data_IF_924289797148
#
_entry.id   IF_924289797148
#
_cell.length_a   1.000
_cell.length_b   1.000
_cell.length_c   1.000
_cell.angle_alpha   90.00
_cell.angle_beta   90.00
_cell.angle_gamma   90.00
#
_symmetry.space_group_name_H-M   'P 1'
#
loop_
_entity.id
_entity.type
_entity.pdbx_description
1 polymer ?
#
# COMPACT_ATOMS: atom_id res chain seq x y z
N UNK A 1 -14.16 8.04 -20.00
CA UNK A 1 -14.35 9.47 -20.72
C UNK A 1 -12.98 9.94 -20.89
N UNK A 2 -12.95 11.35 -21.38
CA UNK A 2 -11.23 12.14 -21.39
C UNK A 2 -11.24 12.72 -20.82
N UNK A 3 -11.78 13.23 -19.42
CA UNK A 3 -11.67 13.58 -18.31
C UNK A 3 -12.29 13.20 -17.27
N UNK A 4 -11.77 12.82 -16.67
CA UNK A 4 -12.56 12.89 -14.46
C UNK A 4 -12.02 11.97 -13.89
N UNK A 5 -11.40 12.31 -12.82
CA UNK A 5 -10.79 11.55 -11.62
C UNK A 5 -11.38 10.06 -11.49
N UNK A 6 -10.61 8.81 -11.25
CA UNK A 6 -11.44 7.83 -10.21
C UNK A 6 -11.87 7.99 -9.32
N UNK A 7 -13.11 7.12 -9.46
CA UNK A 7 -13.82 6.95 -8.35
C UNK A 7 -12.93 5.99 -7.26
N UNK A 8 -12.91 6.69 -5.89
CA UNK A 8 -12.62 5.74 -4.81
C UNK A 8 -13.10 4.16 -4.77
N UNK A 9 -11.94 3.51 -4.29
CA UNK A 9 -12.74 2.09 -4.30
C UNK A 9 -13.49 2.41 -2.74
N UNK A 10 -14.54 1.21 -2.91
CA UNK A 10 -15.53 0.81 -1.77
C UNK A 10 -14.79 0.33 -0.28
N UNK A 11 -14.69 1.07 0.56
CA UNK A 11 -13.95 0.39 1.97
C UNK A 11 -14.73 -0.74 2.60
N UNK A 12 -13.89 -2.34 2.69
CA UNK A 12 -14.70 -3.44 3.32
C UNK A 12 -15.35 -3.88 4.49
N UNK A 13 -16.37 -3.90 4.68
CA UNK A 13 -16.95 -4.02 6.11
C UNK A 13 -16.48 -5.59 6.76
N UNK A 14 -16.54 -5.13 8.30
CA UNK A 14 -16.31 -6.78 9.13
C UNK A 14 -16.81 -7.88 8.94
N UNK A 15 -16.31 -8.77 8.59
CA UNK A 15 -16.77 -10.20 8.94
C UNK A 15 -17.33 -11.02 9.84
N UNK A 16 -17.88 -11.19 10.56
CA UNK A 16 -18.13 -12.24 11.82
C UNK A 16 -18.19 -12.90 11.81
N UNK A 17 -18.38 -13.72 10.70
CA UNK A 17 -17.97 -15.36 10.85
C UNK A 17 -17.19 -15.92 9.43
N UNK A 18 -16.40 -15.16 9.00
CA UNK A 18 -15.60 -15.63 7.50
C UNK A 18 -14.14 -15.55 8.40
N UNK A 19 -13.12 -16.84 8.07
CA UNK A 19 -11.44 -16.85 8.27
C UNK A 19 -11.04 -15.56 7.73
N UNK A 20 -11.47 -15.01 6.43
CA UNK A 20 -10.78 -13.62 5.93
C UNK A 20 -11.63 -12.71 5.70
N UNK A 21 -11.46 -11.32 5.92
CA UNK A 21 -11.92 -9.97 5.77
C UNK A 21 -12.37 -9.96 4.54
N UNK A 22 -13.25 -8.91 3.82
CA UNK A 22 -13.55 -8.80 2.65
C UNK A 22 -12.03 -7.79 2.26
N UNK A 23 -11.79 -7.81 1.07
CA UNK A 23 -11.10 -7.04 0.72
C UNK A 23 -11.92 -5.78 0.17
N UNK A 24 -10.91 -4.36 0.28
CA UNK A 24 -11.30 -3.34 -0.07
C UNK A 24 -11.16 -2.95 -1.88
N UNK A 25 -12.48 -2.25 -1.98
CA UNK A 25 -12.38 -1.57 -3.28
C UNK A 25 -11.24 -1.36 -4.17
N UNK A 26 -10.97 -1.57 -5.47
CA UNK A 26 -9.73 -0.71 -5.88
C UNK A 26 -10.58 1.20 -6.36
N UNK A 27 -9.43 1.67 -5.91
CA UNK A 27 -9.75 2.79 -7.09
C UNK A 27 -9.89 2.96 -8.62
N UNK A 28 -10.69 3.81 -8.86
CA UNK A 28 -11.06 4.05 -10.23
C UNK A 28 -9.68 4.51 -11.16
N UNK A 29 -9.50 4.11 -12.12
CA UNK A 29 -8.52 4.94 -13.12
C UNK A 29 -9.21 6.33 -13.45
N UNK A 30 -8.14 6.73 -13.51
CA UNK A 30 -8.82 8.32 -14.19
C UNK A 30 -9.29 8.45 -15.63
N UNK A 31 -10.11 9.26 -16.24
CA UNK A 31 -9.81 9.74 -17.47
C UNK A 31 -9.24 9.56 -18.31
N UNK A 32 -8.80 9.49 -19.84
CA UNK A 32 -8.04 9.32 -20.60
C UNK A 32 -7.19 10.14 -20.16
N UNK A 33 -7.23 11.58 -20.89
CA UNK A 33 -6.33 12.62 -20.76
C UNK A 33 -5.81 13.39 -19.48
N UNK A 34 -6.95 13.59 -18.34
CA UNK A 34 -6.79 14.75 -17.19
C UNK A 34 -7.71 13.29 -16.29
N UNK A 35 -7.01 13.40 -15.06
CA UNK A 35 -7.68 13.16 -13.93
C UNK A 35 -6.89 12.32 -13.01
N UNK A 36 -6.99 12.37 -11.42
CA UNK A 36 -6.02 11.99 -10.50
C UNK A 36 -6.56 10.61 -10.29
N UNK A 37 -5.44 8.99 -10.20
CA UNK A 37 -6.94 8.21 -9.80
C UNK A 37 -7.34 8.06 -8.66
N UNK A 38 -8.38 7.43 -8.29
CA UNK A 38 -8.67 6.97 -7.33
C UNK A 38 -8.17 6.55 -5.86
N UNK A 39 -8.64 6.84 -4.78
CA UNK A 39 -7.77 6.26 -3.83
C UNK A 39 -8.80 4.41 -3.84
N UNK A 40 -7.53 3.74 -3.32
CA UNK A 40 -7.97 2.03 -2.69
C UNK A 40 -8.87 1.99 -1.68
N UNK A 41 -10.07 1.51 -1.30
CA UNK A 41 -10.70 1.19 -0.15
C UNK A 41 -9.43 0.55 0.86
N UNK A 42 -10.16 0.25 2.29
CA UNK A 42 -9.43 -0.14 3.33
C UNK A 42 -10.05 -1.72 3.23
N UNK A 43 -9.35 -2.71 3.94
CA UNK A 43 -9.39 -3.89 3.50
C UNK A 43 -10.45 -4.21 5.08
N UNK A 44 -11.38 -5.41 5.20
CA UNK A 44 -11.40 -5.77 6.43
C UNK A 44 -11.15 -6.43 6.99
N UNK A 45 -11.23 -5.76 8.53
CA UNK A 45 -11.22 -6.31 9.80
C UNK A 45 -11.72 -7.82 10.23
N UNK A 46 -11.09 -8.54 10.63
CA UNK A 46 -11.35 -9.62 11.38
C UNK A 46 -10.96 -10.07 12.92
N UNK A 47 -11.89 -10.18 13.90
CA UNK A 47 -11.07 -10.32 15.20
C UNK A 47 -12.16 -11.56 15.80
N UNK A 48 -13.20 -11.79 15.39
CA UNK A 48 -14.09 -13.11 15.82
C UNK A 48 -13.56 -14.24 16.39
N UNK A 49 -12.78 -14.56 15.19
CA UNK A 49 -12.69 -16.15 14.55
C UNK A 49 -11.15 -16.68 15.14
N UNK A 50 -10.27 -17.17 16.06
CA UNK A 50 -9.03 -17.23 16.36
C UNK A 50 -8.48 -18.05 14.43
N UNK A 51 -7.37 -17.13 14.12
CA UNK A 51 -6.59 -17.41 13.45
C UNK A 51 -6.89 -16.60 11.82
N UNK A 52 -7.92 -16.09 12.27
CA UNK A 52 -8.48 -15.09 10.57
C UNK A 52 -7.15 -14.26 10.33
N UNK A 53 -7.70 -13.87 9.44
CA UNK A 53 -6.72 -12.76 8.53
C UNK A 53 -7.58 -11.76 7.73
N UNK A 54 -7.41 -10.57 8.77
CA UNK A 54 -7.52 -8.89 7.57
C UNK A 54 -7.70 -9.11 6.09
N UNK A 55 -8.83 -8.76 5.62
CA UNK A 55 -9.18 -7.81 3.73
C UNK A 55 -7.81 -7.71 3.87
N UNK A 56 -7.08 -7.72 2.51
CA UNK A 56 -6.40 -7.03 1.48
C UNK A 56 -6.79 -5.57 1.15
N UNK A 57 -6.43 -4.47 1.43
CA UNK A 57 -6.73 -3.43 0.78
C UNK A 57 -6.70 -3.10 -0.57
N UNK A 58 -7.14 -2.33 -1.14
CA UNK A 58 -7.45 -1.94 -2.55
C UNK A 58 -6.45 -1.24 -3.09
N UNK A 59 -6.22 -1.69 -4.24
CA UNK A 59 -5.00 -0.99 -5.13
C UNK A 59 -5.78 0.50 -5.48
N UNK A 60 -4.82 1.45 -5.54
CA UNK A 60 -4.91 3.06 -6.13
C UNK A 60 -5.32 2.86 -7.52
N UNK A 61 -6.12 4.00 -8.17
CA UNK A 61 -6.46 3.78 -9.34
C UNK A 61 -5.32 4.07 -9.81
N UNK A 62 -5.43 4.40 -11.23
CA UNK A 62 -4.11 5.17 -12.28
C UNK A 62 -4.53 6.49 -12.75
N UNK A 63 -3.62 7.78 -12.96
CA UNK A 63 -3.66 8.75 -13.43
C UNK A 63 -3.98 8.88 -14.67
N UNK A 64 -4.81 9.88 -15.39
CA UNK A 64 -4.54 9.99 -16.59
C UNK A 64 -3.42 10.60 -17.21
N UNK A 65 -3.41 10.28 -18.57
CA UNK A 65 -2.38 10.54 -19.48
C UNK A 65 -1.16 11.59 -19.07
N UNK A 66 -1.68 12.74 -19.07
CA UNK A 66 -1.13 14.15 -18.90
C UNK A 66 -0.94 14.94 -17.52
N UNK A 67 -1.36 15.53 -17.36
CA UNK A 67 -0.82 15.95 -15.74
C UNK A 67 -1.73 15.54 -14.52
N UNK A 68 -1.39 14.45 -14.15
CA UNK A 68 -2.08 13.48 -13.66
C UNK A 68 -1.48 12.63 -12.21
N UNK A 69 -2.02 12.38 -11.24
CA UNK A 69 -1.10 11.82 -10.43
C UNK A 69 -2.31 10.24 -9.77
N UNK A 70 -1.10 8.66 -9.98
CA UNK A 70 -1.51 8.00 -9.04
C UNK A 70 -2.65 8.00 -8.21
N UNK A 71 -3.68 7.00 -8.02
CA UNK A 71 -4.16 7.21 -6.54
C UNK A 71 -3.71 5.99 -5.44
N UNK A 72 -3.89 6.43 -4.04
CA UNK A 72 -3.34 6.22 -2.86
C UNK A 72 -3.68 4.34 -2.55
N UNK A 73 -3.22 3.33 -2.34
CA UNK A 73 -3.54 1.72 -2.06
C UNK A 73 -4.03 2.32 -0.79
N UNK A 74 -5.48 1.65 -0.56
CA UNK A 74 -5.95 1.14 0.59
C UNK A 74 -5.22 0.60 1.88
N UNK A 75 -5.33 0.48 2.91
CA UNK A 75 -4.69 -0.42 4.26
C UNK A 75 -4.93 -1.68 4.07
N UNK A 76 -4.59 -2.55 4.60
CA UNK A 76 -4.98 -4.25 4.85
C UNK A 76 -5.68 -3.89 6.13
N UNK A 77 -6.63 -4.64 6.08
CA UNK A 77 -7.54 -5.26 7.46
C UNK A 77 -6.96 -5.82 8.90
N UNK A 78 -7.15 -5.49 10.32
CA UNK A 78 -6.51 -5.99 10.94
C UNK A 78 -7.25 -7.61 10.88
N UNK A 79 -6.69 -8.64 11.24
CA UNK A 79 -6.87 -9.98 11.39
C UNK A 79 -6.44 -10.95 12.38
N UNK A 80 -7.19 -11.27 13.48
CA UNK A 80 -6.85 -11.96 14.92
C UNK A 80 -5.23 -13.36 14.67
N UNK A 81 -5.01 -13.25 13.65
CA UNK A 81 -4.19 -14.36 13.30
C UNK A 81 -3.01 -13.94 11.90
N UNK A 82 -3.88 -13.18 11.07
CA UNK A 82 -2.92 -12.44 10.32
C UNK A 82 -3.20 -11.11 9.42
N UNK A 83 -2.72 -10.39 8.97
CA UNK A 83 -2.71 -9.28 8.72
C UNK A 83 -3.07 -9.24 7.24
N UNK A 84 -3.96 -8.18 6.67
CA UNK A 84 -4.63 -8.13 5.35
C UNK A 84 -3.11 -7.29 4.58
N UNK A 85 -2.95 -7.58 3.04
CA UNK A 85 -1.99 -6.59 2.64
C UNK A 85 -2.34 -5.62 2.38
N UNK A 86 -1.41 -4.42 2.70
CA UNK A 86 -1.74 -3.32 2.01
C UNK A 86 -1.60 -3.14 0.34
N UNK A 87 -2.68 -2.43 0.33
CA UNK A 87 -2.98 -2.15 -1.37
C UNK A 87 -1.28 -1.38 -2.11
N UNK A 88 -1.07 -1.99 -3.06
CA UNK A 88 -0.42 -0.91 -3.90
C UNK A 88 -0.68 0.76 -4.31
N UNK A 89 -0.08 1.42 -4.72
CA UNK A 89 -0.30 2.53 -5.45
C UNK A 89 -0.36 3.05 -6.46
N UNK A 90 -1.16 3.64 -6.90
CA UNK A 90 -1.07 3.89 -8.95
C UNK A 90 -0.49 4.56 -9.28
N UNK A 91 -0.59 4.33 -10.71
CA UNK A 91 0.86 4.94 -11.36
C UNK A 91 0.42 6.52 -11.97
N UNK A 92 1.16 7.18 -11.80
CA UNK A 92 0.92 8.19 -13.23
C UNK A 92 1.54 7.75 -14.57
N UNK A 93 1.23 8.89 -15.41
CA UNK A 93 1.19 8.42 -16.85
C UNK A 93 2.92 9.36 -17.70
N UNK A 94 2.39 10.07 -17.32
CA UNK A 94 3.56 11.30 -18.54
C UNK A 94 3.83 12.36 -17.36
N UNK A 95 2.60 13.76 -16.91
CA UNK A 95 3.67 14.15 -15.44
C UNK A 95 2.64 13.88 -14.30
N UNK A 96 3.31 13.72 -13.50
CA UNK A 96 2.50 13.18 -12.12
C UNK A 96 3.19 12.75 -11.18
N UNK A 97 3.07 11.97 -10.10
CA UNK A 97 3.26 11.58 -8.78
C UNK A 97 2.62 10.06 -9.00
N UNK A 98 3.57 9.18 -8.80
CA UNK A 98 2.59 7.47 -8.15
C UNK A 98 1.98 8.00 -6.66
N UNK A 99 0.95 7.33 -6.76
CA UNK A 99 0.33 7.25 -5.56
C UNK A 99 1.21 6.48 -4.22
N UNK A 100 0.30 6.57 -3.07
CA UNK A 100 1.49 5.84 -1.87
C UNK A 100 1.16 4.59 -2.06
N UNK A 101 1.95 3.27 -1.49
CA UNK A 101 1.17 2.43 -1.32
C UNK A 101 1.01 2.07 0.16
N UNK A 102 -0.36 1.34 0.55
CA UNK A 102 -0.98 1.43 1.58
C UNK A 102 -0.08 0.73 2.71
N UNK A 103 -0.79 0.38 4.03
CA UNK A 103 0.08 -0.10 5.33
C UNK A 103 -0.26 -1.69 5.51
N UNK A 104 0.30 -2.32 5.81
CA UNK A 104 0.03 -3.59 5.78
C UNK A 104 -0.89 -3.85 7.70
N UNK A 105 -1.93 -4.80 7.81
CA UNK A 105 -2.92 -4.91 8.20
C UNK A 105 -1.88 -5.33 9.93
N UNK A 106 -2.50 -5.54 10.97
CA UNK A 106 -1.87 -6.25 11.93
C UNK A 106 -2.34 -7.38 12.38
N UNK A 107 -1.77 -8.00 12.75
CA UNK A 107 -1.82 -9.89 13.29
C UNK A 107 -1.55 -9.82 14.79
N UNK A 108 -2.85 -9.57 16.13
CA UNK A 108 -2.07 -9.64 17.42
C UNK A 108 -1.79 -10.86 17.53
N UNK A 109 -2.79 -12.01 17.13
CA UNK A 109 -2.62 -13.07 17.87
C UNK A 109 -2.01 -14.38 17.13
N UNK A 110 -0.72 -14.62 16.84
CA UNK A 110 0.32 -16.13 16.62
C UNK A 110 -0.29 -16.17 15.29
N UNK A 111 0.19 -14.36 14.31
CA UNK A 111 0.30 -14.40 13.08
C UNK A 111 1.32 -13.49 12.09
N UNK A 112 1.31 -13.60 11.05
CA UNK A 112 1.94 -12.55 10.19
C UNK A 112 1.43 -11.40 10.15
N UNK A 113 2.22 -10.21 10.40
CA UNK A 113 0.82 -9.03 9.74
C UNK A 113 1.27 -9.25 8.61
N UNK A 114 0.54 -8.26 7.69
CA UNK A 114 0.28 -8.01 6.53
C UNK A 114 1.31 -7.16 5.70
N UNK A 115 1.83 -7.55 4.63
CA UNK A 115 3.18 -6.45 4.34
C UNK A 115 2.25 -5.01 3.38
N UNK A 116 3.19 -4.19 3.61
CA UNK A 116 3.17 -3.24 3.29
C UNK A 116 2.76 -3.09 1.73
N UNK A 117 1.74 -2.28 0.58
CA UNK A 117 2.11 -2.17 -0.60
C UNK A 117 2.59 -1.21 -0.97
N UNK A 118 2.97 -1.69 -2.57
CA UNK A 118 4.22 -0.89 -2.99
C UNK A 118 3.43 0.15 -3.40
N UNK A 119 4.47 1.85 -3.72
CA UNK A 119 4.43 2.87 -4.12
C UNK A 119 3.65 2.71 -5.42
N UNK A 120 3.55 3.65 -6.27
CA UNK A 120 2.89 3.32 -7.56
C UNK A 120 4.23 4.57 -8.27
N UNK A 121 4.56 4.14 -9.67
CA UNK A 121 5.30 4.47 -10.30
C UNK A 121 5.24 6.54 -10.70
N UNK A 122 6.41 6.90 -10.83
CA UNK A 122 5.66 8.18 -11.26
C UNK A 122 5.85 8.69 -12.39
N UNK A 123 5.27 10.12 -13.27
CA UNK A 123 4.93 10.02 -14.43
C UNK A 123 6.32 9.89 -15.21
N UNK A 124 6.57 9.26 -16.43
CA UNK A 124 7.59 8.91 -17.20
C UNK A 124 8.14 10.48 -17.39
N UNK A 125 7.68 11.97 -18.05
CA UNK A 125 8.64 12.56 -17.89
C UNK A 125 9.07 12.91 -16.88
N UNK A 126 7.85 13.67 -16.10
CA UNK A 126 8.36 14.44 -14.67
C UNK A 126 7.14 13.61 -13.37
N UNK A 127 7.61 13.28 -12.56
CA UNK A 127 6.94 12.50 -11.51
C UNK A 127 7.75 11.93 -10.61
N UNK A 128 7.95 11.88 -8.98
CA UNK A 128 8.18 11.08 -8.03
C UNK A 128 7.68 9.81 -8.37
N UNK A 129 8.64 8.95 -7.64
CA UNK A 129 7.65 7.43 -7.37
C UNK A 129 7.06 7.85 -6.05
N UNK A 130 5.83 7.02 -5.68
CA UNK A 130 5.43 7.28 -4.35
C UNK A 130 5.84 6.26 -3.49
N UNK A 131 5.69 6.27 -2.26
CA UNK A 131 6.44 5.57 -1.30
C UNK A 131 5.61 4.15 -1.00
N UNK A 132 6.83 3.48 -0.76
CA UNK A 132 5.91 1.98 -0.31
C UNK A 132 5.41 2.70 0.99
N UNK A 133 4.24 1.36 1.31
CA UNK A 133 3.65 1.30 2.69
C UNK A 133 4.57 0.69 3.67
N UNK A 134 4.40 0.96 4.77
CA UNK A 134 4.84 0.35 6.43
C UNK A 134 4.16 -1.01 6.11
N UNK A 135 4.73 -2.33 6.57
CA UNK A 135 4.37 -3.55 7.23
C UNK A 135 3.58 -3.39 8.23
N UNK A 136 2.47 -3.97 8.25
CA UNK A 136 1.85 -4.14 9.27
C UNK A 136 2.32 -4.80 10.77
N UNK A 137 1.74 -4.12 12.34
CA UNK A 137 2.50 -4.70 13.35
C UNK A 137 2.31 -6.20 13.98
N UNK A 138 2.83 -7.11 13.88
CA UNK A 138 2.47 -8.34 14.87
C UNK A 138 2.86 -8.56 16.05
N UNK A 139 2.81 -7.22 16.89
CA UNK A 139 3.01 -7.31 18.98
C UNK A 139 1.62 -6.99 19.20
N UNK A 140 1.12 -7.08 20.08
CA UNK A 140 0.51 -6.96 21.29
C UNK A 140 0.80 -7.25 22.70
N UNK A 141 0.95 -5.94 23.10
CA UNK A 141 1.65 -5.50 24.96
C UNK A 141 1.48 -6.70 25.90
N UNK A 142 0.99 -7.79 25.41
CA UNK A 142 -0.26 -8.33 27.27
C UNK A 142 0.31 -10.01 27.14
N UNK A 143 0.92 -10.97 25.96
CA UNK A 143 0.66 -12.32 26.19
C UNK A 143 2.03 -12.59 25.50
N UNK A 144 2.92 -13.42 26.07
CA UNK A 144 4.24 -13.53 25.87
C UNK A 144 4.32 -14.78 25.15
N UNK A 145 3.47 -14.81 23.82
CA UNK A 145 3.43 -16.15 22.85
C UNK A 145 4.51 -15.70 21.84
N UNK A 146 5.78 -16.82 21.85
CA UNK A 146 6.60 -16.64 20.74
C UNK A 146 5.95 -16.81 19.36
N UNK A 147 6.76 -15.85 18.47
CA UNK A 147 6.31 -16.46 17.00
C UNK A 147 5.90 -15.35 16.47
N UNK A 148 5.26 -13.88 16.93
CA UNK A 148 4.82 -12.96 16.16
C UNK A 148 5.82 -12.60 14.93
N UNK A 149 5.59 -12.20 13.72
CA UNK A 149 5.95 -11.95 12.39
C UNK A 149 5.61 -10.37 12.02
N UNK A 150 6.25 -9.20 11.83
CA UNK A 150 6.04 -8.24 11.87
C UNK A 150 5.77 -8.01 9.76
N UNK A 151 4.77 -7.11 9.42
CA UNK A 151 4.81 -7.57 8.20
C UNK A 151 5.99 -6.74 7.21
N UNK A 152 6.52 -7.10 6.09
CA UNK A 152 7.36 -6.38 5.21
C UNK A 152 6.78 -5.52 4.96
N UNK A 153 7.86 -4.32 4.74
CA UNK A 153 8.00 -2.84 4.21
C UNK A 153 7.27 -3.13 2.72
N UNK A 154 6.87 -2.34 2.12
CA UNK A 154 6.42 -1.88 0.41
C UNK A 154 7.61 -1.34 -0.17
N UNK A 155 7.68 -1.67 -1.31
CA UNK A 155 8.96 -1.04 -1.98
C UNK A 155 8.17 0.53 -2.87
N UNK A 156 9.26 1.15 -2.58
CA UNK A 156 9.09 2.50 -3.18
C UNK A 156 8.97 2.32 -4.79
N UNK A 157 8.35 3.54 -5.21
CA UNK A 157 8.07 3.33 -6.64
C UNK A 157 9.06 4.33 -7.21
N UNK A 158 9.24 4.19 -8.72
CA UNK A 158 10.72 4.76 -9.24
C UNK A 158 9.80 6.53 -9.63
N UNK A 159 11.08 7.18 -9.79
CA UNK A 159 10.60 8.40 -10.53
C UNK A 159 10.52 8.59 -12.18
N UNK A 160 10.23 9.47 -12.80
CA UNK A 160 10.32 9.52 -14.51
C UNK A 160 11.35 10.30 -14.53
N UNK A 161 11.72 10.63 -15.78
CA UNK A 161 13.22 10.89 -16.47
C UNK A 161 13.56 12.22 -15.62
N UNK A 162 12.86 13.43 -15.15
CA UNK A 162 12.76 14.26 -14.09
C UNK A 162 11.56 13.92 -12.76
N UNK A 163 12.58 13.42 -11.97
CA UNK A 163 11.56 12.92 -10.57
C UNK A 163 12.44 12.00 -9.84
N UNK A 164 12.18 12.00 -8.45
CA UNK A 164 13.04 11.15 -6.90
C UNK A 164 12.52 9.56 -7.32
N UNK A 165 12.66 9.15 -6.67
CA UNK A 165 12.25 7.91 -6.40
C UNK A 165 12.19 7.75 -5.22
N UNK A 166 10.64 7.19 -4.99
CA UNK A 166 9.70 7.13 -3.71
C UNK A 166 10.47 5.94 -2.35
N UNK A 167 10.51 6.90 -1.43
CA UNK A 167 11.04 6.03 -0.34
C UNK A 167 10.43 4.42 -0.28
N UNK A 168 10.84 3.74 0.47
CA UNK A 168 10.55 2.28 0.93
C UNK A 168 9.97 2.32 2.06
N UNK A 169 8.95 1.81 2.18
CA UNK A 169 7.99 1.53 3.79
C UNK A 169 8.67 0.54 4.69
N UNK A 170 9.22 0.69 5.90
CA UNK A 170 9.69 -0.13 6.84
C UNK A 170 8.92 -1.30 7.32
N UNK A 171 9.93 -1.63 7.81
CA UNK A 171 9.23 -3.11 8.15
C UNK A 171 8.35 -2.89 9.15
N UNK A 172 7.33 -4.15 9.37
CA UNK A 172 6.19 -3.93 10.31
C UNK A 172 7.29 -4.47 12.12
N UNK A 173 6.85 -4.02 13.31
CA UNK A 173 7.48 -4.15 14.39
C UNK A 173 6.98 -5.57 14.82
N UNK A 174 7.46 -7.04 15.08
CA UNK A 174 7.45 -7.97 15.60
C UNK A 174 8.22 -8.83 16.47
N UNK A 175 8.10 -10.15 16.69
CA UNK A 175 9.49 -10.99 17.55
C UNK A 175 10.15 -11.12 16.29
N UNK A 176 9.56 -11.41 15.33
CA UNK A 176 10.67 -10.97 14.17
C UNK A 176 9.92 -10.00 13.41
N UNK A 177 11.10 -8.83 13.30
CA UNK A 177 10.66 -7.75 12.21
C UNK A 177 10.55 -8.04 10.86
N UNK A 178 9.49 -6.88 10.63
CA UNK A 178 9.49 -7.29 9.10
C UNK A 178 10.92 -6.76 8.36
N UNK A 179 11.00 -7.04 6.69
CA UNK A 179 11.65 -6.83 6.05
C UNK A 179 11.47 -4.92 5.67
N UNK A 180 12.59 -4.04 6.14
CA UNK A 180 12.24 -3.12 5.09
C UNK A 180 12.01 -3.61 3.70
N UNK A 181 11.44 -2.46 3.11
CA UNK A 181 11.03 -2.18 1.44
C UNK A 181 12.26 -1.26 1.33
N UNK A 182 12.71 -2.14 -0.32
CA UNK A 182 13.90 -0.79 -0.80
C UNK A 182 12.63 0.29 -1.41
N UNK A 183 13.63 1.24 -1.41
CA UNK A 183 13.78 2.56 -2.52
C UNK A 183 13.64 2.54 -3.46
N UNK A 184 12.75 3.05 -4.27
CA UNK A 184 13.00 3.51 -5.90
C UNK A 184 14.10 4.50 -6.64
N UNK A 185 13.86 3.42 -7.47
CA UNK A 185 15.40 4.65 -8.57
C UNK A 185 14.89 5.72 -8.87
N UNK A 186 15.71 6.82 -8.85
CA UNK A 186 15.81 8.25 -8.92
C UNK A 186 15.59 8.10 -11.00
N UNK A 187 14.82 9.64 -11.01
CA UNK A 187 14.96 10.01 -12.68
C UNK A 187 16.24 10.05 -13.12
N UNK A 188 17.06 9.21 -14.52
CA UNK A 188 18.08 9.52 -15.30
C UNK A 188 18.51 10.70 -15.48
N UNK A 189 17.83 11.64 -15.81
CA UNK A 189 17.94 13.28 -15.80
C UNK A 189 18.27 13.73 -14.52
N UNK A 190 17.24 14.10 -14.10
CA UNK A 190 17.21 14.64 -12.62
C UNK A 190 16.22 14.14 -11.42
N UNK A 191 17.42 13.65 -10.10
CA UNK A 191 16.10 13.30 -9.05
C UNK A 191 17.58 12.68 -8.24
N UNK A 192 16.77 12.04 -6.67
CA UNK A 192 17.43 11.00 -6.21
C UNK A 192 16.91 9.94 -6.39
N UNK A 193 17.07 9.02 -5.80
CA UNK A 193 17.03 7.81 -5.11
C UNK A 193 16.24 7.50 -3.90
N UNK A 194 15.15 6.44 -4.00
CA UNK A 194 14.27 6.38 -2.55
C UNK A 194 15.35 6.25 -1.90
N UNK A 195 15.25 6.36 -0.17
CA UNK A 195 15.93 5.80 1.02
C UNK A 195 15.17 4.10 0.99
N UNK A 196 15.37 3.52 1.45
CA UNK A 196 15.47 2.25 2.21
C UNK A 196 14.70 2.60 3.12
N UNK A 197 13.72 1.73 3.55
CA UNK A 197 12.74 1.58 4.60
C UNK A 197 13.62 0.95 5.49
N UNK A 198 12.81 1.28 7.20
CA UNK A 198 13.43 0.76 7.96
C UNK A 198 12.68 -0.21 8.84
N UNK A 199 13.68 -1.63 9.62
CA UNK A 199 13.64 -2.63 9.98
C UNK A 199 12.27 -2.68 11.02
#
# INVERSE_FOLDING_TARGET
MLTGAGGAGGDAGTSPGNAVGATGGAGGNAGLLFGNGGAGGQGGTVLSLAGATGGAGGHGGNGGMLMSTGGNGGNGGLGSGGGGVGGNGGNALLIGNGGTGGIGGAAPFLGVAGTGGNGGQGGQLVGNGGAGGAGGSGKFPVLLDPGTTGGNGGVGGGGGLVGNGGNGGNGGDGEIPGSPGAGGAAGPILGFDGVNGLP
#
